data_IF_157225350946
#
_entry.id   IF_157225350946
#
_cell.length_a   1.000
_cell.length_b   1.000
_cell.length_c   1.000
_cell.angle_alpha   90.00
_cell.angle_beta   90.00
_cell.angle_gamma   90.00
#
_symmetry.space_group_name_H-M   'P 1'
#
loop_
_entity.id
_entity.type
_entity.pdbx_description
1 polymer ?
#
# COMPACT_ATOMS: atom_id res chain seq x y z
N UNK A 1 28.99 9.81 -1.30
CA UNK A 1 28.49 9.41 -2.86
C UNK A 1 27.48 8.27 -2.95
N UNK A 2 27.08 7.39 -1.81
CA UNK A 2 25.95 6.86 -2.16
C UNK A 2 24.71 6.89 -1.52
N UNK A 3 24.71 7.34 -0.43
CA UNK A 3 23.71 8.39 0.42
C UNK A 3 23.12 9.25 -0.66
N UNK A 4 23.65 10.27 -1.18
CA UNK A 4 23.27 11.20 -2.11
C UNK A 4 22.47 10.65 -3.51
N UNK A 5 22.65 9.58 -4.23
CA UNK A 5 22.26 8.93 -5.28
C UNK A 5 20.84 8.22 -5.10
N UNK A 6 20.88 7.57 -3.53
CA UNK A 6 19.55 7.10 -3.26
C UNK A 6 18.67 8.21 -3.06
N UNK A 7 19.06 9.33 -2.48
CA UNK A 7 18.32 10.81 -2.29
C UNK A 7 17.36 11.19 -3.24
N UNK A 8 18.62 11.32 -4.75
CA UNK A 8 17.88 11.70 -6.10
C UNK A 8 16.43 10.94 -6.07
N UNK A 9 16.40 9.74 -6.05
CA UNK A 9 15.61 8.63 -6.82
C UNK A 9 14.36 8.71 -5.83
N UNK A 10 14.95 9.08 -4.29
CA UNK A 10 13.38 9.05 -3.20
C UNK A 10 12.78 10.28 -3.33
N UNK A 11 13.46 11.31 -4.00
CA UNK A 11 12.38 12.63 -4.63
C UNK A 11 11.74 12.32 -5.49
N UNK A 12 12.47 11.43 -6.66
CA UNK A 12 11.44 11.12 -7.73
C UNK A 12 9.70 10.21 -6.99
N UNK A 13 10.47 9.59 -6.34
CA UNK A 13 9.18 8.63 -5.47
C UNK A 13 8.22 9.54 -4.44
N UNK A 14 8.82 10.43 -3.42
CA UNK A 14 8.24 11.79 -3.10
C UNK A 14 7.12 11.88 -3.90
N UNK A 15 7.86 12.93 -5.17
CA UNK A 15 6.92 13.16 -6.36
C UNK A 15 5.41 12.55 -6.56
N UNK A 16 5.57 10.97 -6.65
CA UNK A 16 5.15 10.11 -7.10
C UNK A 16 3.88 9.88 -5.88
N UNK A 17 3.88 10.06 -4.55
CA UNK A 17 3.23 10.22 -3.08
C UNK A 17 2.86 11.34 -3.30
N UNK A 18 3.04 12.95 -3.64
CA UNK A 18 2.22 13.67 -3.80
C UNK A 18 1.18 13.62 -4.82
N UNK A 19 1.40 13.07 -5.88
CA UNK A 19 0.06 12.86 -7.11
C UNK A 19 -0.76 11.72 -6.48
N UNK A 20 -0.46 10.80 -5.46
CA UNK A 20 -1.49 9.58 -4.73
C UNK A 20 -2.52 11.25 -3.52
N UNK A 21 -1.48 11.81 -3.31
CA UNK A 21 -2.23 12.81 -2.44
C UNK A 21 -3.37 13.58 -2.87
N UNK A 22 -3.02 14.61 -4.08
CA UNK A 22 -3.54 14.88 -4.92
C UNK A 22 -5.32 14.29 -5.15
N UNK A 23 -4.88 13.08 -5.47
CA UNK A 23 -6.19 12.57 -5.57
C UNK A 23 -7.09 11.98 -4.49
N UNK A 24 -6.45 12.27 -3.30
CA UNK A 24 -7.03 11.68 -2.24
C UNK A 24 -6.95 10.18 -2.10
N UNK A 25 -5.49 9.87 -2.14
CA UNK A 25 -5.27 8.24 -1.73
C UNK A 25 -4.36 8.93 -0.90
N UNK A 26 -3.94 7.31 -0.52
CA UNK A 26 -2.77 7.30 1.05
C UNK A 26 -1.53 7.40 0.33
N UNK A 27 -0.68 8.77 0.73
CA UNK A 27 0.36 9.01 0.08
C UNK A 27 1.90 7.90 -0.19
N UNK A 28 1.70 7.50 -0.62
CA UNK A 28 2.82 6.35 -1.39
C UNK A 28 3.50 6.30 -3.00
N UNK A 29 4.42 6.53 -2.98
CA UNK A 29 5.06 6.81 -4.38
C UNK A 29 6.15 5.29 -4.63
N UNK A 30 6.37 5.17 -5.65
CA UNK A 30 7.55 4.47 -5.91
C UNK A 30 7.92 4.77 -7.47
N UNK A 31 9.30 4.58 -7.29
CA UNK A 31 9.72 4.24 -9.23
C UNK A 31 11.06 3.15 -8.98
N UNK A 32 11.19 2.76 -10.31
CA UNK A 32 11.76 1.58 -10.72
C UNK A 32 13.26 2.43 -11.59
N UNK A 33 14.22 2.30 -11.22
CA UNK A 33 15.48 2.92 -11.88
C UNK A 33 16.62 1.14 -12.17
N UNK A 34 17.05 1.52 -13.55
CA UNK A 34 18.04 0.60 -14.54
C UNK A 34 19.30 1.27 -14.74
N UNK A 35 20.12 1.20 -14.54
CA UNK A 35 21.47 1.82 -15.33
C UNK A 35 21.04 3.49 -15.05
N UNK A 36 20.66 3.73 -13.72
CA UNK A 36 20.60 5.23 -13.46
C UNK A 36 19.62 6.04 -14.45
N UNK A 37 18.77 5.53 -14.74
CA UNK A 37 17.38 6.47 -15.61
C UNK A 37 15.93 5.30 -14.68
N UNK A 38 14.94 6.29 -15.32
CA UNK A 38 14.06 5.83 -13.79
C UNK A 38 12.86 5.44 -15.15
N UNK A 39 12.93 3.89 -14.97
CA UNK A 39 11.96 2.95 -16.24
C UNK A 39 10.66 2.42 -15.78
N UNK A 40 10.43 2.78 -14.42
CA UNK A 40 8.98 2.69 -14.05
C UNK A 40 8.45 3.45 -12.99
N UNK A 41 6.97 3.64 -13.09
CA UNK A 41 6.91 4.82 -12.25
C UNK A 41 5.35 4.60 -11.82
N UNK A 42 5.10 4.72 -10.23
CA UNK A 42 3.70 4.47 -9.69
C UNK A 42 3.33 5.20 -8.43
N UNK A 43 1.85 5.29 -8.17
CA UNK A 43 1.94 5.52 -6.88
C UNK A 43 0.32 5.26 -6.11
N UNK A 44 0.07 5.26 -5.33
CA UNK A 44 -1.28 4.44 -4.76
C UNK A 44 -2.32 4.87 -5.56
N UNK A 45 -3.19 4.01 -6.01
CA UNK A 45 -4.57 4.34 -6.74
C UNK A 45 -5.60 3.28 -6.35
N UNK A 46 -5.37 3.05 -4.72
CA UNK A 46 -6.44 1.38 -4.30
C UNK A 46 -7.73 1.87 -4.25
N UNK A 47 -8.22 3.05 -3.74
CA UNK A 47 -9.89 3.64 -3.70
C UNK A 47 -10.06 4.12 -4.79
N UNK A 48 -9.44 4.83 -5.16
CA UNK A 48 -9.85 5.34 -6.66
C UNK A 48 -9.98 4.25 -8.03
N UNK A 49 -8.96 3.43 -8.01
CA UNK A 49 -9.61 2.78 -9.02
C UNK A 49 -10.48 1.16 -8.55
N UNK A 50 -10.47 1.31 -7.82
CA UNK A 50 -11.29 0.00 -6.71
C UNK A 50 -10.46 -1.49 -6.78
N UNK A 51 -9.20 -1.22 -6.69
CA UNK A 51 -7.93 -2.70 -7.15
C UNK A 51 -7.15 -2.48 -5.94
N UNK A 52 -7.62 -3.38 -4.78
CA UNK A 52 -7.06 -3.74 -3.98
C UNK A 52 -5.23 -3.94 -4.02
N UNK A 53 -4.63 -4.78 -5.24
CA UNK A 53 -3.36 -4.62 -5.71
C UNK A 53 -2.65 -3.60 -5.80
N UNK A 54 -3.55 -1.91 -6.57
CA UNK A 54 -3.05 -1.07 -6.78
C UNK A 54 -2.04 -0.36 -6.07
N UNK A 55 -1.32 -0.84 -4.94
CA UNK A 55 -0.16 -0.31 -4.63
C UNK A 55 0.57 0.64 -4.98
N UNK A 56 1.59 1.97 -5.10
CA UNK A 56 2.82 2.19 -5.66
C UNK A 56 3.77 1.21 -6.14
N UNK A 57 4.16 0.24 -5.59
CA UNK A 57 5.28 -0.94 -5.76
C UNK A 57 4.76 -1.52 -7.10
N UNK A 58 3.51 -2.23 -6.56
CA UNK A 58 2.85 -2.74 -8.06
C UNK A 58 2.47 -2.07 -9.38
N UNK A 59 2.20 -1.16 -9.43
CA UNK A 59 2.03 -0.24 -10.69
C UNK A 59 3.85 0.47 -10.58
N UNK A 60 4.80 0.56 -10.52
CA UNK A 60 5.74 1.21 -10.75
C UNK A 60 6.71 -0.20 -11.74
N UNK A 61 6.36 -1.62 -11.04
CA UNK A 61 6.72 -2.65 -11.42
C UNK A 61 5.75 -3.09 -12.94
N UNK A 62 4.96 -2.74 -12.94
CA UNK A 62 3.55 -3.19 -13.98
C UNK A 62 4.18 -1.86 -15.00
N UNK A 63 4.56 -0.72 -14.78
CA UNK A 63 5.20 0.18 -15.89
C UNK A 63 6.23 -0.16 -16.26
N UNK A 64 6.99 -0.40 -15.24
CA UNK A 64 8.38 -0.85 -15.59
C UNK A 64 8.81 -1.88 -16.73
N UNK A 65 7.90 -3.01 -16.46
CA UNK A 65 7.52 -4.27 -17.08
C UNK A 65 7.40 -4.37 -18.73
N UNK A 66 6.81 -3.15 -18.86
CA UNK A 66 5.87 -2.33 -20.04
C UNK A 66 6.94 -1.56 -21.01
N UNK A 67 7.77 -0.85 -19.94
CA UNK A 67 8.59 0.10 -20.67
C UNK A 67 9.88 -1.04 -21.23
N UNK A 68 10.03 -1.81 -20.19
CA UNK A 68 11.29 -2.38 -20.67
C UNK A 68 10.89 -4.25 -21.56
N UNK A 69 9.95 -3.91 -21.94
CA UNK A 69 9.40 -4.77 -22.55
C UNK A 69 9.53 -6.69 -22.06
N UNK A 70 9.45 -6.68 -20.21
CA UNK A 70 9.70 -8.23 -19.96
C UNK A 70 9.14 -7.98 -18.28
N UNK A 71 9.06 -9.14 -17.64
CA UNK A 71 8.68 -9.28 -16.63
C UNK A 71 9.94 -9.09 -16.00
N UNK A 72 10.83 -9.65 -16.27
CA UNK A 72 11.80 -9.67 -15.09
C UNK A 72 12.52 -8.57 -15.36
N UNK A 73 12.91 -7.73 -13.74
CA UNK A 73 13.45 -6.45 -13.76
C UNK A 73 14.50 -6.76 -12.87
N UNK A 74 15.47 -7.62 -13.24
CA UNK A 74 16.94 -7.52 -12.56
C UNK A 74 17.75 -6.62 -13.40
N UNK A 75 18.86 -5.81 -12.30
CA UNK A 75 19.69 -5.00 -12.00
C UNK A 75 18.88 -3.87 -12.15
N UNK A 76 17.53 -3.97 -11.33
CA UNK A 76 16.82 -2.72 -11.28
C UNK A 76 16.64 -2.88 -9.36
N UNK A 77 16.61 -1.26 -9.13
CA UNK A 77 16.11 -0.97 -7.49
C UNK A 77 15.06 -0.04 -8.05
N UNK A 78 14.42 -0.79 -6.81
CA UNK A 78 12.95 -0.30 -6.32
C UNK A 78 12.98 1.04 -5.29
N UNK A 79 12.64 2.15 -5.70
CA UNK A 79 12.67 3.11 -4.28
C UNK A 79 11.45 3.64 -4.48
N UNK A 80 10.86 3.17 -2.82
CA UNK A 80 9.32 3.08 -2.33
C UNK A 80 9.21 4.33 -0.90
N UNK A 81 8.34 5.21 -1.09
CA UNK A 81 8.22 6.54 0.16
C UNK A 81 8.13 5.29 1.36
N UNK A 82 7.26 4.14 1.20
CA UNK A 82 6.93 3.71 2.67
C UNK A 82 7.48 2.18 2.91
N UNK A 83 7.74 1.33 3.57
CA UNK A 83 8.54 0.36 4.00
C UNK A 83 7.41 -0.89 3.20
N UNK A 84 7.61 -1.69 2.24
CA UNK A 84 6.93 -2.19 1.55
C UNK A 84 6.05 -3.45 2.28
N UNK A 85 4.61 -3.77 2.02
CA UNK A 85 3.87 -4.72 2.83
C UNK A 85 4.23 -6.49 2.29
N UNK A 86 3.66 -7.59 2.46
CA UNK A 86 4.12 -8.66 2.30
C UNK A 86 3.81 -8.78 0.85
N UNK A 87 2.65 -8.39 0.38
CA UNK A 87 1.84 -8.46 -1.12
C UNK A 87 3.20 -7.83 -2.28
N UNK A 88 3.66 -6.47 -2.02
CA UNK A 88 4.61 -6.04 -2.44
C UNK A 88 6.04 -6.69 -2.70
N UNK A 89 6.65 -7.52 -0.91
CA UNK A 89 7.86 -7.75 -1.16
C UNK A 89 7.71 -9.38 -2.19
N UNK A 90 6.57 -10.18 -2.40
CA UNK A 90 6.13 -11.14 -3.07
C UNK A 90 6.62 -11.15 -4.34
N UNK A 91 5.75 -9.87 -5.16
CA UNK A 91 5.45 -9.00 -6.66
C UNK A 91 7.18 -8.55 -6.52
N UNK A 92 8.09 -7.99 -5.71
CA UNK A 92 9.58 -8.08 -6.21
C UNK A 92 10.60 -9.23 -6.44
N UNK A 93 10.14 -10.48 -5.46
CA UNK A 93 10.98 -11.71 -5.25
C UNK A 93 10.54 -12.05 -6.47
N UNK A 94 8.96 -12.61 -7.27
CA UNK A 94 8.62 -12.45 -8.43
C UNK A 94 8.86 -11.82 -9.90
N UNK A 95 9.36 -10.69 -9.58
CA UNK A 95 9.42 -9.73 -10.72
C UNK A 95 11.52 -9.76 -11.29
N UNK A 96 11.94 -10.24 -9.96
CA UNK A 96 13.48 -10.41 -9.92
C UNK A 96 14.61 -8.95 -9.51
N UNK A 97 13.37 -8.10 -9.03
CA UNK A 97 14.62 -6.62 -8.70
C UNK A 97 15.54 -7.00 -7.56
N UNK A 98 16.52 -6.16 -8.33
CA UNK A 98 17.92 -6.32 -7.14
C UNK A 98 17.38 -6.07 -5.83
N UNK A 99 17.42 -4.65 -5.57
CA UNK A 99 17.79 -3.99 -5.03
C UNK A 99 15.77 -3.57 -4.52
N UNK A 100 15.57 -2.94 -3.03
CA UNK A 100 14.40 -1.91 -2.29
C UNK A 100 15.31 -1.19 -1.55
N UNK A 101 14.82 0.12 -2.06
CA UNK A 101 15.03 1.28 -1.38
C UNK A 101 14.31 2.28 -0.63
N UNK A 102 13.81 2.14 0.64
CA UNK A 102 12.51 2.42 1.29
C UNK A 102 13.08 3.62 2.01
N UNK A 103 12.10 4.58 2.26
CA UNK A 103 12.32 5.66 2.78
C UNK A 103 11.94 5.89 4.35
N UNK A 104 10.88 5.23 4.48
CA UNK A 104 10.48 5.68 5.83
C UNK A 104 10.09 4.22 6.53
N UNK A 105 9.96 3.55 7.65
CA UNK A 105 9.96 2.13 8.37
C UNK A 105 8.07 1.71 8.30
N UNK A 106 7.60 1.03 8.27
CA UNK A 106 5.90 0.84 8.22
C UNK A 106 6.66 -0.53 9.81
N UNK A 107 5.27 -0.15 10.64
CA UNK A 107 5.35 -1.02 12.00
C UNK A 107 4.72 -1.83 12.05
N UNK A 108 3.60 -1.68 11.24
CA UNK A 108 2.60 -2.96 11.23
C UNK A 108 2.64 -3.76 9.84
N UNK A 109 2.99 -3.61 8.96
CA UNK A 109 2.63 -4.09 7.75
C UNK A 109 4.06 -4.26 7.29
N UNK A 110 5.03 -3.57 7.85
CA UNK A 110 6.40 -3.81 6.90
C UNK A 110 7.04 -4.87 6.35
N UNK A 111 7.13 -5.50 5.54
CA UNK A 111 8.34 -6.81 5.34
C UNK A 111 9.46 -6.27 4.69
N UNK A 112 10.08 -5.35 4.74
CA UNK A 112 11.89 -5.53 4.56
C UNK A 112 12.09 -5.35 6.24
N UNK A 113 11.93 -5.90 6.74
CA UNK A 113 12.82 -5.74 7.99
C UNK A 113 11.56 -5.16 9.32
N UNK A 114 11.04 -4.65 9.04
CA UNK A 114 10.33 -3.98 10.86
C UNK A 114 9.60 -4.85 11.44
N UNK A 115 8.54 -6.26 10.64
CA UNK A 115 7.90 -6.93 11.06
C UNK A 115 7.83 -8.60 10.85
N UNK A 116 8.24 -8.49 9.35
CA UNK A 116 8.60 -9.74 8.64
C UNK A 116 10.20 -9.04 7.91
N UNK A 117 11.07 -10.26 7.43
CA UNK A 117 12.07 -10.23 6.16
C UNK A 117 11.61 -11.04 5.16
N UNK A 118 10.59 -10.42 4.64
CA UNK A 118 10.58 -12.08 3.19
C UNK A 118 11.25 -11.68 2.36
N UNK A 119 12.14 -10.27 1.80
CA UNK A 119 12.64 -10.07 1.06
C UNK A 119 14.01 -11.23 0.75
N UNK A 120 14.72 -11.50 1.67
CA UNK A 120 16.10 -12.32 2.07
C UNK A 120 14.95 -13.69 3.31
N UNK A 121 14.36 -14.67 2.83
CA UNK A 121 13.78 -15.45 3.74
C UNK A 121 14.39 -16.41 2.65
N UNK A 122 15.10 -17.67 3.66
CA UNK A 122 16.04 -18.28 2.91
C UNK A 122 16.16 -19.61 2.56
N UNK A 123 14.07 -19.53 2.01
CA UNK A 123 13.40 -20.77 1.56
C UNK A 123 13.16 -20.01 -0.13
N UNK A 124 13.43 -18.92 -0.61
CA UNK A 124 13.14 -18.69 -1.59
C UNK A 124 14.56 -18.19 -2.70
N UNK A 125 14.05 -18.61 -3.84
CA UNK A 125 14.66 -18.87 -5.11
C UNK A 125 15.37 -17.25 -5.56
N UNK A 126 15.28 -15.85 -5.46
CA UNK A 126 15.58 -14.84 -4.91
C UNK A 126 15.50 -14.12 -3.89
N UNK A 127 16.42 -13.35 -3.75
CA UNK A 127 16.72 -12.57 -2.46
C UNK A 127 16.72 -10.82 -3.24
N UNK A 128 16.04 -9.71 -2.45
CA UNK A 128 16.32 -8.55 -2.74
C UNK A 128 16.84 -7.77 -1.46
N UNK A 129 18.01 -7.13 -2.10
CA UNK A 129 18.86 -6.05 -1.43
C UNK A 129 18.29 -5.41 -0.60
N UNK A 130 17.75 -4.71 0.52
CA UNK A 130 17.18 -3.55 1.39
C UNK A 130 18.02 -2.57 1.69
N UNK A 131 17.87 -1.60 1.08
CA UNK A 131 18.12 -0.19 2.02
C UNK A 131 17.52 0.43 2.79
N UNK A 132 17.79 0.71 4.09
CA UNK A 132 16.89 1.80 4.33
C UNK A 132 16.74 1.97 5.77
N UNK A 133 15.64 2.93 6.63
CA UNK A 133 14.82 3.67 6.15
C UNK A 133 16.10 5.06 5.45
N UNK A 134 15.75 5.57 4.64
CA UNK A 134 16.75 6.49 4.05
C UNK A 134 16.64 8.11 4.26
N UNK A 135 15.42 8.30 4.36
CA UNK A 135 14.49 9.73 4.80
C UNK A 135 13.12 9.44 5.45
N UNK A 136 13.26 8.98 6.60
CA UNK A 136 12.16 8.32 7.47
C UNK A 136 11.45 9.82 7.76
N UNK A 137 11.98 10.78 8.36
CA UNK A 137 11.14 12.03 8.55
C UNK A 137 10.13 12.73 7.87
N UNK A 138 10.53 12.59 6.42
CA UNK A 138 9.53 13.36 5.44
C UNK A 138 8.85 12.56 5.00
N UNK A 139 9.24 10.99 4.63
CA UNK A 139 8.41 9.94 3.96
C UNK A 139 7.10 9.99 5.05
N UNK A 140 7.59 9.77 6.40
CA UNK A 140 6.37 9.56 7.19
C UNK A 140 5.46 10.94 7.70
N UNK A 141 6.61 12.22 7.35
CA UNK A 141 5.61 13.39 7.23
C UNK A 141 4.66 13.42 6.32
N UNK A 142 4.39 12.80 5.34
CA UNK A 142 3.68 12.79 3.95
C UNK A 142 2.67 11.92 4.64
N UNK A 143 2.02 10.87 5.23
CA UNK A 143 1.24 9.90 5.91
C UNK A 143 0.91 10.66 6.96
N UNK A 144 1.42 11.12 8.10
CA UNK A 144 1.06 11.77 9.01
C UNK A 144 0.18 13.15 8.56
N UNK A 145 0.45 13.90 7.63
CA UNK A 145 -0.42 14.97 6.92
C UNK A 145 -1.55 14.47 6.48
N UNK A 146 -1.19 13.50 5.49
CA UNK A 146 -3.09 12.83 5.11
C UNK A 146 -3.51 12.68 6.07
N UNK A 147 -3.24 11.39 7.12
CA UNK A 147 -4.31 11.52 7.89
C UNK A 147 -4.94 12.59 8.81
N UNK A 148 -4.02 13.26 9.18
CA UNK A 148 -4.37 14.82 10.32
C UNK A 148 -5.82 15.20 9.18
N UNK A 149 -5.75 15.29 8.25
CA UNK A 149 -6.43 16.40 7.02
C UNK A 149 -7.24 15.43 6.82
N UNK A 150 -7.37 14.10 6.75
CA UNK A 150 -8.40 13.10 6.63
C UNK A 150 -9.40 13.01 8.10
N UNK A 151 -8.72 13.02 9.20
CA UNK A 151 -9.74 12.84 10.11
C UNK A 151 -10.26 14.87 10.67
N UNK A 152 -9.57 15.83 10.04
CA UNK A 152 -10.05 16.89 10.21
C UNK A 152 -11.36 17.18 9.08
N UNK A 153 -11.36 16.61 7.95
CA UNK A 153 -12.84 16.50 6.85
C UNK A 153 -14.00 15.75 7.89
N UNK A 154 -13.68 14.52 7.87
CA UNK A 154 -14.27 13.49 8.82
C UNK A 154 -15.24 14.56 9.59
N UNK A 155 -14.74 15.28 11.07
CA UNK A 155 -15.19 15.96 11.50
C UNK A 155 -15.82 16.89 11.03
N UNK A 156 -15.44 17.80 10.64
CA UNK A 156 -16.37 18.90 9.69
C UNK A 156 -17.24 18.65 8.83
N UNK A 157 -17.51 17.38 8.47
CA UNK A 157 -18.64 16.45 8.14
C UNK A 157 -19.60 15.74 9.00
N UNK A 158 -19.13 15.41 10.28
CA UNK A 158 -20.16 14.96 11.13
C UNK A 158 -20.88 16.64 11.81
N UNK A 159 -20.36 17.61 11.66
CA UNK A 159 -20.65 18.66 12.39
C UNK A 159 -21.48 19.55 11.40
N UNK A 160 -21.71 19.23 10.24
CA UNK A 160 -22.85 19.96 9.29
C UNK A 160 -24.04 18.88 8.95
N UNK A 161 -23.99 17.88 9.63
CA UNK A 161 -25.09 16.82 9.31
C UNK A 161 -26.36 17.30 10.50
N UNK A 162 -27.16 18.00 10.42
CA UNK A 162 -27.88 18.76 11.11
C UNK A 162 -28.89 17.68 12.23
N UNK A 163 -29.00 17.57 13.52
CA UNK A 163 -29.71 16.73 14.75
C UNK A 163 -31.15 16.68 13.55
N UNK A 164 -31.56 15.70 12.21
CA UNK A 164 -33.12 15.31 12.21
C UNK A 164 -33.47 14.18 13.07
N UNK A 165 -34.52 14.55 13.94
CA UNK A 165 -35.31 13.31 14.69
C UNK A 165 -36.04 12.33 13.38
N UNK A 166 -35.88 11.47 13.78
CA UNK A 166 -36.43 10.26 13.29
C UNK A 166 -35.57 9.11 12.24
N UNK A 167 -34.89 8.36 13.42
CA UNK A 167 -34.37 7.62 12.64
C UNK A 167 -34.88 6.30 13.71
N UNK A 168 -35.64 5.89 14.03
CA UNK A 168 -35.92 5.32 14.93
C UNK A 168 -36.96 3.68 14.82
N UNK A 169 -37.48 3.71 13.25
CA UNK A 169 -38.36 2.85 12.83
C UNK A 169 -37.72 2.13 11.93
N UNK A 170 -36.18 2.15 10.97
CA UNK A 170 -35.57 1.72 10.37
C UNK A 170 -34.64 0.88 10.28
N UNK A 171 -34.15 0.97 11.31
CA UNK A 171 -32.39 0.43 11.81
C UNK A 171 -33.33 -0.56 12.76
N UNK A 172 -34.33 -0.72 13.45
CA UNK A 172 -34.61 -1.78 14.09
C UNK A 172 -35.24 -2.99 13.25
N UNK A 173 -36.07 -2.25 12.19
CA UNK A 173 -36.37 -3.47 11.23
C UNK A 173 -34.80 -4.22 10.26
N UNK A 174 -33.91 -3.38 10.52
CA UNK A 174 -32.75 -4.33 9.22
C UNK A 174 -32.01 -4.49 10.71
N UNK A 175 -31.69 -4.51 12.03
CA UNK A 175 -31.28 -5.54 12.66
C UNK A 175 -32.01 -6.68 13.43
N UNK A 176 -33.50 -6.76 13.07
CA UNK A 176 -33.86 -7.70 13.25
C UNK A 176 -33.85 -8.43 12.21
N UNK A 177 -34.24 -8.26 10.82
CA UNK A 177 -33.73 -9.12 10.14
C UNK A 177 -31.99 -9.81 9.73
N UNK A 178 -31.36 -9.05 10.29
CA UNK A 178 -30.03 -9.57 10.63
C UNK A 178 -29.93 -11.15 11.71
N UNK A 179 -30.48 -10.63 12.48
CA UNK A 179 -30.52 -11.64 13.56
C UNK A 179 -31.58 -13.03 13.36
N UNK A 180 -32.41 -12.77 12.49
CA UNK A 180 -33.34 -13.93 11.95
C UNK A 180 -32.39 -14.51 10.88
N UNK A 181 -31.91 -14.28 9.92
CA UNK A 181 -30.80 -14.82 9.01
C UNK A 181 -29.58 -15.64 9.88
N UNK A 182 -29.13 -15.63 10.92
CA UNK A 182 -27.76 -16.40 11.07
C UNK A 182 -28.72 -17.17 12.02
N UNK A 183 -29.82 -17.23 12.80
CA UNK A 183 -30.54 -18.38 13.10
C UNK A 183 -30.96 -19.43 12.49
N UNK A 184 -31.19 -19.38 11.50
CA UNK A 184 -31.69 -20.34 10.93
C UNK A 184 -30.59 -20.81 9.83
N UNK A 185 -29.14 -20.81 9.94
CA UNK A 185 -27.96 -20.91 9.51
C UNK A 185 -27.78 -22.33 10.42
N UNK A 186 -27.83 -21.79 11.34
CA UNK A 186 -27.60 -23.27 12.64
C UNK A 186 -28.16 -23.98 12.89
N UNK A 187 -29.51 -24.17 12.76
CA UNK A 187 -30.60 -25.58 12.75
C UNK A 187 -30.43 -26.32 11.44
N UNK A 188 -29.66 -25.70 10.41
CA UNK A 188 -29.40 -26.87 8.97
C UNK A 188 -28.63 -27.53 9.10
N UNK A 189 -27.99 -27.68 10.11
CA UNK A 189 -26.19 -28.42 9.81
C UNK A 189 -26.22 -30.27 10.94
N UNK A 190 -27.30 -29.49 11.35
CA UNK A 190 -27.45 -30.94 12.58
C UNK A 190 -27.98 -32.33 12.31
N UNK A 191 -28.50 -32.50 10.59
CA UNK A 191 -29.26 -33.07 9.98
C UNK A 191 -28.63 -34.19 8.97
N UNK A 192 -27.26 -34.79 8.85
CA UNK A 192 -26.83 -35.46 8.12
C UNK A 192 -25.92 -36.44 8.79
N UNK A 193 -25.76 -37.14 9.70
CA UNK A 193 -25.13 -37.83 10.03
C UNK A 193 -25.70 -39.07 10.98
N UNK A 194 -26.35 -39.89 9.96
CA UNK A 194 -26.54 -41.59 10.39
C UNK A 194 -26.68 -42.21 9.36
#
# INVERSE_FOLDING_TARGET
MHTEHHMQFMEEAIKEAQKAAALGEVPIGAVIVRDGEIVGRGHNLRERDNDPPAHAEILAMRDAGQNTGGWRLENCTLYVTMEPCPMCCGAMINSRIDTVVFGASEPKFGSAGSQLNLLQFPGFNHNVHIVGPIDQERCSGLMKQFFADLRKKRKEKQSIQPVGDDVSASRILYFISLSWRCTQVAEGSALEMR
#
